data_IF_153337096487
#
_entry.id   IF_153337096487
#
_cell.length_a   1.000
_cell.length_b   1.000
_cell.length_c   1.000
_cell.angle_alpha   90.00
_cell.angle_beta   90.00
_cell.angle_gamma   90.00
#
_symmetry.space_group_name_H-M   'P 1'
#
loop_
_entity.id
_entity.type
_entity.pdbx_description
1 polymer ?
#
# COMPACT_ATOMS: atom_id res chain seq x y z
N UNK A 1 -7.15 -25.30 25.68
CA UNK A 1 -7.33 -24.56 24.31
C UNK A 1 -6.27 -23.68 24.34
N UNK A 2 -5.36 -23.94 23.11
CA UNK A 2 -4.66 -23.15 22.95
C UNK A 2 -5.11 -21.95 21.71
N UNK A 3 -5.38 -20.67 22.34
CA UNK A 3 -5.70 -19.60 21.47
C UNK A 3 -4.45 -19.56 20.90
N UNK A 4 -4.46 -19.96 18.98
CA UNK A 4 -3.35 -18.92 18.45
C UNK A 4 -3.00 -17.36 18.99
N UNK A 5 -1.50 -17.50 19.38
CA UNK A 5 -1.25 -15.75 19.11
C UNK A 5 -1.33 -14.99 18.42
N UNK A 6 -1.62 -14.07 18.56
CA UNK A 6 -1.98 -12.94 17.38
C UNK A 6 -0.12 -12.58 17.09
N UNK A 7 -0.08 -12.49 15.73
CA UNK A 7 1.07 -12.28 15.42
C UNK A 7 1.13 -10.93 14.56
N UNK A 8 1.43 -9.16 15.34
CA UNK A 8 1.40 -8.56 14.80
C UNK A 8 2.41 -8.83 13.55
N UNK A 9 1.74 -8.16 12.43
CA UNK A 9 2.59 -7.92 10.71
C UNK A 9 2.87 -6.58 10.43
N UNK A 10 3.96 -5.97 9.52
CA UNK A 10 4.47 -5.14 9.38
C UNK A 10 4.03 -4.45 7.99
N UNK A 11 3.08 -3.34 8.23
CA UNK A 11 2.32 -3.01 6.81
C UNK A 11 2.73 -1.55 6.19
N UNK A 12 3.25 -1.79 5.24
CA UNK A 12 3.08 -0.24 4.62
C UNK A 12 1.51 -0.24 3.99
N UNK A 13 1.16 1.48 3.66
CA UNK A 13 -0.02 1.68 3.03
C UNK A 13 0.42 2.76 1.78
N UNK A 14 0.03 2.34 0.97
CA UNK A 14 0.22 3.87 -0.44
C UNK A 14 -1.46 3.90 -1.42
N UNK A 15 -1.49 5.48 -0.96
CA UNK A 15 -2.31 5.92 -2.22
C UNK A 15 -1.93 6.23 -3.02
N UNK A 16 -2.78 6.23 -4.36
CA UNK A 16 -2.19 7.00 -5.49
C UNK A 16 -3.70 7.71 -6.12
N UNK A 17 -2.94 8.69 -5.98
CA UNK A 17 -3.75 9.68 -6.73
C UNK A 17 -2.80 11.19 -6.89
N UNK A 18 -3.37 11.49 -7.96
CA UNK A 18 -3.14 12.98 -8.55
C UNK A 18 -3.23 14.42 -7.88
N UNK A 19 -4.09 14.55 -6.42
CA UNK A 19 -5.04 15.27 -6.30
C UNK A 19 -4.81 14.95 -4.52
N UNK A 20 -4.36 13.95 -3.97
CA UNK A 20 -5.17 13.82 -2.43
C UNK A 20 -3.35 14.00 -1.70
N UNK A 21 -3.48 14.80 -0.64
CA UNK A 21 -2.52 15.11 0.26
C UNK A 21 -2.54 14.52 1.19
N UNK A 22 -1.52 14.28 2.55
CA UNK A 22 -1.76 13.77 4.07
C UNK A 22 -2.92 13.99 4.43
N UNK A 23 -3.09 15.60 3.95
CA UNK A 23 -4.51 16.06 5.15
C UNK A 23 -5.41 15.87 4.68
N UNK A 24 -5.68 15.30 3.56
CA UNK A 24 -7.44 14.79 2.55
C UNK A 24 -7.38 13.19 2.09
N UNK A 25 -6.05 12.66 2.20
CA UNK A 25 -5.91 10.94 2.34
C UNK A 25 -6.94 10.28 2.79
N UNK A 26 -8.16 10.41 3.16
CA UNK A 26 -9.33 9.46 4.17
C UNK A 26 -9.03 8.25 3.68
N UNK A 27 -8.79 7.86 2.57
CA UNK A 27 -8.92 6.15 2.21
C UNK A 27 -7.57 5.95 3.18
N UNK A 28 -6.51 5.68 2.56
CA UNK A 28 -5.44 5.88 3.22
C UNK A 28 -4.66 5.73 5.07
N UNK A 29 -5.64 7.31 5.28
CA UNK A 29 -6.00 7.26 6.75
C UNK A 29 -6.66 6.16 7.64
N UNK A 30 -7.78 5.73 6.42
CA UNK A 30 -8.69 4.37 7.04
C UNK A 30 -8.19 2.74 7.35
N UNK A 31 -6.87 2.94 6.37
CA UNK A 31 -6.66 1.75 6.45
C UNK A 31 -4.99 1.66 7.22
N UNK A 32 -4.72 3.01 7.66
CA UNK A 32 -3.76 2.99 8.82
C UNK A 32 -4.40 2.46 10.03
N UNK A 33 -5.39 3.49 10.23
CA UNK A 33 -6.03 3.28 11.70
C UNK A 33 -6.57 1.80 11.70
N UNK A 34 -7.22 1.09 10.90
CA UNK A 34 -7.93 -0.03 10.72
C UNK A 34 -6.77 -1.21 11.27
N UNK A 35 -5.37 -1.33 10.46
CA UNK A 35 -4.49 -2.15 10.52
C UNK A 35 -4.11 -2.31 11.75
N UNK A 36 -3.74 -0.77 12.45
CA UNK A 36 -3.22 -0.22 14.12
C UNK A 36 -4.59 -1.00 14.84
N UNK A 37 -5.49 -0.36 14.49
CA UNK A 37 -6.64 -1.31 15.56
C UNK A 37 -6.78 -2.88 15.48
N UNK A 38 -6.35 -3.44 14.64
CA UNK A 38 -6.10 -4.58 13.91
C UNK A 38 -5.02 -5.80 14.96
N UNK A 39 -4.44 -4.45 15.55
CA UNK A 39 -3.09 -4.89 16.36
C UNK A 39 -1.56 -5.37 15.33
N UNK A 40 -1.60 -4.53 14.27
CA UNK A 40 -0.82 -4.85 13.09
C UNK A 40 0.28 -3.40 13.73
N UNK A 41 1.40 -3.45 12.84
CA UNK A 41 2.28 -1.91 12.54
C UNK A 41 2.26 -1.40 11.40
N UNK A 42 1.94 -0.46 11.67
CA UNK A 42 2.43 0.95 9.83
C UNK A 42 3.69 0.75 9.63
N UNK A 43 3.93 0.37 9.25
CA UNK A 43 5.71 0.82 8.74
C UNK A 43 5.81 2.31 8.26
N UNK A 44 5.07 2.45 7.14
CA UNK A 44 5.33 3.46 6.39
C UNK A 44 3.34 3.65 5.63
N UNK A 45 3.51 4.82 5.64
CA UNK A 45 2.28 5.87 4.68
C UNK A 45 2.63 6.75 3.61
N UNK A 46 2.88 6.37 2.13
CA UNK A 46 2.85 7.39 1.27
C UNK A 46 2.01 7.32 0.21
N UNK A 47 2.08 8.23 -0.53
CA UNK A 47 1.17 9.04 -1.75
C UNK A 47 2.01 9.53 -3.01
N UNK A 48 1.54 9.10 -3.81
CA UNK A 48 2.28 9.12 -5.73
C UNK A 48 0.99 9.80 -6.11
N UNK A 49 1.52 10.15 -7.19
CA UNK A 49 0.72 10.24 -8.88
C UNK A 49 0.46 8.88 -9.31
N UNK A 50 -0.52 8.93 -10.00
CA UNK A 50 -1.06 7.83 -10.67
C UNK A 50 -0.11 7.75 -12.08
N UNK A 51 0.91 7.38 -11.53
CA UNK A 51 2.43 7.37 -12.37
C UNK A 51 2.64 5.83 -12.80
N UNK A 52 2.80 5.40 -13.41
CA UNK A 52 3.64 3.56 -13.16
C UNK A 52 4.70 3.47 -12.44
N UNK A 53 5.64 4.68 -12.87
CA UNK A 53 7.08 4.93 -12.22
C UNK A 53 7.51 5.06 -10.86
N UNK A 54 6.59 5.88 -10.24
CA UNK A 54 6.36 6.59 -9.21
C UNK A 54 6.28 5.59 -8.14
N UNK A 55 4.93 4.49 -8.36
CA UNK A 55 4.41 3.71 -7.72
C UNK A 55 5.32 2.75 -8.07
N UNK A 56 6.05 2.17 -9.19
CA UNK A 56 6.96 1.00 -9.18
C UNK A 56 8.48 1.35 -8.14
N UNK A 57 8.32 2.67 -8.06
CA UNK A 57 9.68 2.86 -7.41
C UNK A 57 9.11 2.76 -5.56
N UNK A 58 8.42 3.09 -5.80
CA UNK A 58 7.70 2.40 -3.68
C UNK A 58 7.52 1.66 -3.27
N UNK A 59 7.22 0.51 -4.48
CA UNK A 59 6.37 -0.61 -4.42
C UNK A 59 8.27 -1.67 -4.31
N UNK A 60 8.57 -1.12 -5.21
CA UNK A 60 10.10 -2.19 -5.28
C UNK A 60 11.08 -2.06 -4.00
N UNK A 61 11.08 -0.79 -3.42
CA UNK A 61 11.66 -0.50 -2.15
C UNK A 61 11.03 -0.96 -1.06
N UNK A 62 9.66 -1.15 -0.70
CA UNK A 62 9.24 -1.80 -0.08
C UNK A 62 8.68 -3.52 -0.33
N UNK A 63 9.49 -4.07 -1.33
CA UNK A 63 9.72 -5.18 -1.63
C UNK A 63 10.77 -5.88 -1.39
N UNK A 64 12.05 -4.77 -1.49
CA UNK A 64 13.48 -5.42 -1.17
C UNK A 64 13.61 -4.73 0.24
N UNK A 65 12.65 -4.39 0.99
CA UNK A 65 12.50 -4.15 3.09
C UNK A 65 12.28 -5.40 3.83
N UNK A 66 13.35 -5.97 3.76
CA UNK A 66 12.82 -7.17 5.19
C UNK A 66 12.21 -6.51 6.09
N UNK A 67 12.22 -5.53 6.38
CA UNK A 67 11.16 -5.04 7.73
C UNK A 67 9.53 -5.22 7.10
N UNK A 68 8.81 -5.07 6.00
CA UNK A 68 7.70 -4.85 5.37
C UNK A 68 7.35 -6.03 4.54
N UNK A 69 6.05 -6.77 5.01
CA UNK A 69 5.54 -8.09 4.96
C UNK A 69 4.26 -7.82 4.45
N UNK A 70 3.97 -6.63 3.90
CA UNK A 70 2.57 -6.30 3.35
C UNK A 70 2.03 -4.52 2.76
N UNK A 71 2.10 -4.98 1.56
CA UNK A 71 1.44 -3.50 1.17
C UNK A 71 0.18 -3.35 1.07
N UNK A 72 -0.87 -2.32 1.08
CA UNK A 72 -1.95 -1.88 0.62
C UNK A 72 -2.33 -0.69 -0.16
N UNK A 73 -2.88 -1.39 -0.71
CA UNK A 73 -2.71 -0.11 -1.96
C UNK A 73 -4.18 0.48 -2.00
N UNK A 74 -4.28 1.90 -2.57
CA UNK A 74 -5.71 2.44 -2.97
C UNK A 74 -5.69 3.22 -4.31
N UNK A 75 -6.64 3.38 -5.03
CA UNK A 75 -6.55 4.81 -5.49
C UNK A 75 -5.95 3.89 -7.20
N UNK A 76 -6.04 4.75 -8.45
CA UNK A 76 -5.31 4.70 -9.32
C UNK A 76 -5.67 3.17 -10.38
N UNK A 77 -6.93 3.01 -10.13
CA UNK A 77 -7.57 0.96 -10.68
C UNK A 77 -8.67 1.20 -11.76
N UNK A 78 -9.20 2.30 -11.59
CA UNK A 78 -9.97 2.88 -12.88
C UNK A 78 -9.77 2.16 -14.45
N UNK A 79 -10.88 2.03 -15.27
CA UNK A 79 -10.91 1.82 -16.60
C UNK A 79 -10.51 2.78 -17.53
N UNK A 80 -9.97 4.09 -16.92
CA UNK A 80 -9.59 5.00 -17.56
C UNK A 80 -8.44 5.17 -18.36
N UNK A 81 -7.65 5.66 -19.33
CA UNK A 81 -6.20 5.79 -19.90
C UNK A 81 -5.38 6.20 -18.65
N UNK A 82 -5.19 6.14 -17.48
CA UNK A 82 -4.82 7.45 -16.49
C UNK A 82 -4.74 6.53 -15.44
N UNK A 83 -5.44 5.46 -15.13
CA UNK A 83 -5.58 4.11 -13.99
C UNK A 83 -4.35 3.00 -14.17
N UNK A 84 -2.86 3.46 -13.53
CA UNK A 84 -1.70 2.65 -13.78
C UNK A 84 -1.62 1.64 -12.62
N UNK A 85 -2.53 1.39 -11.96
CA UNK A 85 -1.68 0.28 -10.55
C UNK A 85 -2.18 -1.17 -11.10
N UNK A 86 -2.80 -1.42 -11.95
CA UNK A 86 -2.36 -2.69 -12.19
C UNK A 86 -1.75 -3.03 -13.48
N UNK A 87 -1.45 -2.11 -13.95
CA UNK A 87 0.51 -2.59 -15.07
C UNK A 87 1.17 -1.90 -14.54
N UNK A 88 1.37 -1.23 -12.97
CA UNK A 88 2.67 -0.99 -12.59
C UNK A 88 2.97 -1.98 -11.59
N UNK A 89 1.86 -2.62 -10.76
CA UNK A 89 2.27 -3.68 -9.79
C UNK A 89 2.33 -5.08 -10.70
N UNK A 90 1.52 -5.39 -12.04
CA UNK A 90 1.78 -6.75 -12.26
C UNK A 90 3.09 -7.46 -12.44
N UNK A 91 4.23 -6.63 -13.26
CA UNK A 91 5.49 -6.80 -13.33
C UNK A 91 6.65 -7.00 -12.01
N UNK A 92 6.25 -6.79 -11.17
CA UNK A 92 6.48 -6.87 -9.66
C UNK A 92 6.31 -8.08 -8.58
N UNK A 93 5.56 -8.69 -9.68
CA UNK A 93 4.60 -10.06 -8.81
C UNK A 93 5.64 -10.59 -9.13
N UNK A 94 6.01 -12.09 -8.65
CA UNK A 94 6.32 -13.46 -8.69
C UNK A 94 5.92 -13.99 -9.01
N UNK A 95 4.63 -14.25 -8.66
CA UNK A 95 3.37 -15.02 -9.06
C UNK A 95 1.99 -14.26 -9.27
N UNK A 96 1.80 -14.93 -9.93
CA UNK A 96 -0.01 -13.90 -10.70
C UNK A 96 -1.31 -15.12 -10.23
#
# INVERSE_FOLDING_TARGET
MSATEFLPLNIAVLTVSDTRTAADDASGQTLAERLTLAGHRLMEKAIVSDDIYQIRAILSRWIADPAVQIVLMTGGTGMTGRDSTPEAVRPLLDKV
#
